data_IF_724037332149
#
_entry.id   IF_724037332149
#
_cell.length_a   1.000
_cell.length_b   1.000
_cell.length_c   1.000
_cell.angle_alpha   90.00
_cell.angle_beta   90.00
_cell.angle_gamma   90.00
#
_symmetry.space_group_name_H-M   'P 1'
#
loop_
_entity.id
_entity.type
_entity.pdbx_description
1 polymer ?
#
# COMPACT_ATOMS: atom_id res chain seq x y z
N UNK A 1 -25.02 30.31 -1.25
CA UNK A 1 -24.54 31.38 -0.08
C UNK A 1 -25.91 30.36 0.59
N UNK A 2 -27.37 31.13 0.66
CA UNK A 2 -27.92 30.40 1.50
C UNK A 2 -27.94 29.15 1.98
N UNK A 3 -28.19 27.85 0.43
CA UNK A 3 -28.03 26.73 0.89
C UNK A 3 -26.69 25.83 1.44
N UNK A 4 -25.67 26.84 1.31
CA UNK A 4 -24.60 26.41 2.02
C UNK A 4 -24.90 26.38 3.32
N UNK A 5 -25.16 27.93 3.69
CA UNK A 5 -24.90 28.31 5.49
C UNK A 5 -25.96 27.22 5.97
N UNK A 6 -27.71 27.03 5.85
CA UNK A 6 -28.12 26.13 6.22
C UNK A 6 -27.84 24.48 5.91
N UNK A 7 -27.24 24.18 4.96
CA UNK A 7 -25.86 22.79 5.47
C UNK A 7 -25.41 22.78 6.53
N UNK A 8 -24.38 23.71 6.83
CA UNK A 8 -23.43 24.06 7.69
C UNK A 8 -24.03 24.12 9.13
N UNK A 9 -25.18 24.79 9.39
CA UNK A 9 -26.17 24.45 10.61
C UNK A 9 -26.59 23.39 10.75
N UNK A 10 -27.06 22.24 9.93
CA UNK A 10 -27.65 21.43 9.72
C UNK A 10 -26.22 20.32 10.52
N UNK A 11 -25.32 20.08 9.90
CA UNK A 11 -24.21 19.64 10.46
C UNK A 11 -22.64 19.57 11.27
N UNK A 12 -23.84 21.24 12.01
CA UNK A 12 -23.02 21.52 12.85
C UNK A 12 -21.51 22.17 12.73
N UNK A 13 -21.63 22.53 11.81
CA UNK A 13 -20.27 23.45 11.11
C UNK A 13 -20.00 25.03 10.47
N UNK A 14 -21.51 25.57 11.07
CA UNK A 14 -21.06 26.88 11.01
C UNK A 14 -19.62 28.24 11.12
N UNK A 15 -19.22 27.70 12.02
CA UNK A 15 -18.02 28.80 12.31
C UNK A 15 -16.90 28.12 11.26
N UNK A 16 -17.15 27.42 9.80
CA UNK A 16 -16.46 27.85 8.87
C UNK A 16 -16.17 28.81 7.91
N UNK A 17 -17.35 29.68 8.51
CA UNK A 17 -17.15 30.97 7.65
C UNK A 17 -17.08 32.07 8.74
N UNK A 18 -16.49 32.12 9.90
CA UNK A 18 -16.30 32.64 11.25
C UNK A 18 -15.70 34.15 10.41
N UNK A 19 -14.67 33.62 9.77
CA UNK A 19 -13.94 34.97 8.85
C UNK A 19 -14.32 35.40 7.74
N UNK A 20 -15.32 34.78 7.20
CA UNK A 20 -16.18 35.05 5.59
C UNK A 20 -16.13 36.59 5.32
N UNK A 21 -16.50 37.33 6.42
CA UNK A 21 -16.91 39.10 5.75
C UNK A 21 -15.25 39.56 5.81
N UNK A 22 -14.10 39.14 6.72
CA UNK A 22 -12.55 39.48 6.25
C UNK A 22 -12.24 38.56 4.98
N UNK A 23 -12.80 38.45 4.06
CA UNK A 23 -12.31 37.58 2.99
C UNK A 23 -12.23 38.73 1.99
N UNK A 24 -11.48 38.64 0.94
CA UNK A 24 -11.20 38.66 -0.57
C UNK A 24 -12.13 38.24 -1.07
N UNK A 25 -12.80 38.50 -2.17
CA UNK A 25 -13.50 37.75 -2.72
C UNK A 25 -12.90 36.50 -3.60
N UNK A 26 -12.03 36.22 -4.24
CA UNK A 26 -11.08 35.10 -4.48
C UNK A 26 -10.74 34.12 -3.40
N UNK A 27 -10.47 34.55 -2.17
CA UNK A 27 -10.34 33.70 -0.84
C UNK A 27 -11.98 33.27 -0.47
N UNK A 28 -13.04 33.73 -0.67
CA UNK A 28 -14.29 33.56 -0.50
C UNK A 28 -15.24 32.29 -1.44
N UNK A 29 -14.61 32.12 -2.79
CA UNK A 29 -14.30 31.67 -3.41
C UNK A 29 -13.58 30.02 -3.62
N UNK A 30 -12.45 30.32 -3.00
CA UNK A 30 -11.94 29.34 -2.72
C UNK A 30 -12.61 28.58 -1.53
N UNK A 31 -13.20 29.31 -0.16
CA UNK A 31 -13.50 28.69 0.83
C UNK A 31 -14.96 28.01 0.40
N UNK A 32 -15.46 28.81 -0.63
CA UNK A 32 -17.13 28.32 -1.16
C UNK A 32 -17.12 26.86 -1.45
N UNK A 33 -15.73 26.76 -2.62
CA UNK A 33 -15.65 25.62 -3.33
C UNK A 33 -15.04 24.53 -2.46
N UNK A 34 -14.25 24.84 -1.28
CA UNK A 34 -13.53 23.51 -0.66
C UNK A 34 -14.65 22.89 0.35
N UNK A 35 -15.54 24.02 0.32
CA UNK A 35 -16.46 23.27 1.27
C UNK A 35 -17.55 22.73 0.69
N UNK A 36 -17.75 22.99 -0.21
CA UNK A 36 -18.97 22.60 -1.65
C UNK A 36 -18.64 21.02 -1.73
N UNK A 37 -17.19 21.05 -2.00
CA UNK A 37 -16.71 19.53 -2.52
C UNK A 37 -17.15 18.65 -1.39
N UNK A 38 -17.32 19.07 0.00
CA UNK A 38 -17.26 17.76 1.11
C UNK A 38 -18.84 17.48 1.26
N UNK A 39 -18.88 16.46 0.84
CA UNK A 39 -20.37 15.46 1.20
C UNK A 39 -20.44 15.79 2.97
N UNK A 40 -20.63 17.01 3.50
CA UNK A 40 -20.91 17.19 4.95
C UNK A 40 -21.84 16.59 5.50
N UNK A 41 -22.55 15.63 5.18
CA UNK A 41 -23.49 14.78 6.25
C UNK A 41 -22.67 13.35 6.12
N UNK A 42 -22.19 13.54 5.93
CA UNK A 42 -21.34 11.82 4.98
C UNK A 42 -19.42 11.74 6.01
N UNK A 43 -19.40 13.37 5.65
CA UNK A 43 -17.80 13.11 6.70
C UNK A 43 -18.27 13.70 8.10
N UNK A 44 -19.33 14.42 8.83
CA UNK A 44 -19.79 13.81 10.08
C UNK A 44 -19.53 12.89 10.48
N UNK A 45 -20.93 12.17 9.48
CA UNK A 45 -21.41 10.48 10.38
C UNK A 45 -19.74 10.32 10.23
N UNK A 46 -18.89 10.29 9.17
CA UNK A 46 -17.57 9.33 9.57
C UNK A 46 -17.04 9.59 10.41
N UNK A 47 -16.89 11.00 10.81
CA UNK A 47 -16.12 11.70 12.49
C UNK A 47 -16.61 11.03 13.26
N UNK A 48 -18.03 10.78 13.48
CA UNK A 48 -19.17 10.13 14.80
C UNK A 48 -18.58 8.46 14.78
N UNK A 49 -18.70 7.70 13.57
CA UNK A 49 -18.48 6.80 13.77
C UNK A 49 -16.91 6.04 14.22
N UNK A 50 -16.46 6.95 13.49
CA UNK A 50 -14.54 6.27 13.55
C UNK A 50 -13.73 6.93 15.22
N UNK A 51 -14.92 8.18 15.73
CA UNK A 51 -14.39 8.20 17.20
C UNK A 51 -15.34 7.10 18.04
N UNK A 52 -16.27 6.50 17.68
CA UNK A 52 -16.98 5.56 18.38
C UNK A 52 -16.60 4.17 18.14
N UNK A 53 -16.20 3.91 17.09
CA UNK A 53 -15.14 2.54 17.07
C UNK A 53 -13.90 2.67 17.60
N UNK A 54 -13.51 3.63 18.13
CA UNK A 54 -11.58 4.08 18.32
C UNK A 54 -12.30 3.81 20.10
N UNK A 55 -13.88 4.22 20.71
CA UNK A 55 -13.42 4.25 21.93
C UNK A 55 -14.36 3.01 22.27
N UNK A 56 -14.88 2.31 21.05
CA UNK A 56 -15.22 1.28 21.43
C UNK A 56 -14.63 -0.36 21.20
N UNK A 57 -13.14 0.59 20.77
CA UNK A 57 -11.96 -0.61 20.45
C UNK A 57 -10.66 -1.06 22.25
N UNK A 58 -11.66 -0.30 22.77
CA UNK A 58 -11.00 -0.05 24.50
C UNK A 58 -11.22 -1.63 25.20
N UNK A 59 -12.39 -2.21 24.70
CA UNK A 59 -12.66 -3.48 24.69
C UNK A 59 -11.29 -4.39 23.56
N UNK A 60 -10.43 -5.05 24.18
CA UNK A 60 -9.72 -5.64 23.51
C UNK A 60 -10.53 -6.79 23.02
N UNK A 61 -9.60 -7.36 21.68
CA UNK A 61 -10.61 -8.23 20.48
C UNK A 61 -10.12 -9.71 21.08
N UNK A 62 -9.80 -10.16 22.14
CA UNK A 62 -9.38 -10.84 22.65
C UNK A 62 -10.13 -12.75 22.41
N UNK A 63 -10.77 -12.31 23.09
CA UNK A 63 -12.55 -13.62 22.87
C UNK A 63 -12.89 -13.64 21.40
N UNK A 64 -12.76 -12.79 20.74
CA UNK A 64 -13.10 -13.01 19.39
C UNK A 64 -12.40 -13.33 18.36
N UNK A 65 -10.98 -13.49 18.55
CA UNK A 65 -10.09 -13.59 17.19
C UNK A 65 -9.77 -14.82 17.16
N UNK A 66 -9.67 -15.43 16.35
CA UNK A 66 -8.78 -16.63 15.45
C UNK A 66 -8.03 -16.91 14.84
N UNK A 67 -6.98 -17.48 15.22
CA UNK A 67 -5.93 -17.53 13.91
C UNK A 67 -6.63 -18.43 12.50
N UNK A 68 -5.50 -17.83 11.36
CA UNK A 68 -6.03 -18.61 9.99
C UNK A 68 -5.59 -19.97 10.52
N UNK A 69 -6.55 -20.83 9.90
CA UNK A 69 -6.39 -22.07 9.62
C UNK A 69 -5.07 -22.59 8.84
N UNK A 70 -4.24 -23.57 9.09
CA UNK A 70 -2.55 -23.98 8.66
C UNK A 70 -3.42 -24.31 7.20
N UNK A 71 -4.15 -25.25 6.98
CA UNK A 71 -4.78 -25.74 5.88
C UNK A 71 -5.67 -24.70 4.97
N UNK A 72 -5.94 -23.37 5.72
CA UNK A 72 -6.00 -22.32 4.59
C UNK A 72 -5.02 -21.19 4.09
N UNK A 73 -3.58 -21.46 4.90
CA UNK A 73 -1.87 -20.99 3.96
C UNK A 73 -1.33 -21.56 3.01
N UNK A 74 -1.57 -21.34 2.06
CA UNK A 74 -0.34 -21.83 0.92
C UNK A 74 0.79 -21.34 1.46
N UNK A 75 2.04 -21.81 1.04
CA UNK A 75 3.19 -20.67 1.13
C UNK A 75 4.55 -21.70 -0.01
N UNK A 76 5.44 -21.08 -0.14
CA UNK A 76 6.53 -21.65 -0.60
C UNK A 76 7.17 -22.47 -0.15
N UNK A 77 7.25 -22.95 1.32
CA UNK A 77 8.00 -23.80 2.03
C UNK A 77 6.81 -25.01 2.01
N UNK A 78 5.44 -25.27 2.19
CA UNK A 78 5.08 -26.40 1.83
C UNK A 78 4.60 -26.79 1.21
N UNK A 79 4.39 -25.57 -0.21
CA UNK A 79 3.69 -26.19 -1.37
C UNK A 79 4.81 -26.89 -2.19
N UNK A 80 4.50 -28.02 -2.46
CA UNK A 80 5.43 -28.66 -3.51
C UNK A 80 5.54 -28.37 -5.09
N UNK A 81 6.69 -28.74 -5.48
CA UNK A 81 7.48 -28.01 -6.42
C UNK A 81 6.60 -27.86 -7.72
N UNK A 82 6.16 -29.17 -8.03
CA UNK A 82 4.87 -29.01 -9.34
C UNK A 82 4.02 -28.37 -9.32
N UNK A 83 3.10 -27.79 -8.35
CA UNK A 83 2.28 -27.16 -7.72
C UNK A 83 3.00 -25.54 -7.84
N UNK A 84 4.02 -25.38 -7.04
CA UNK A 84 4.64 -23.86 -7.72
C UNK A 84 4.75 -23.50 -8.76
N UNK A 85 5.25 -24.81 -9.88
CA UNK A 85 5.43 -24.65 -11.26
C UNK A 85 3.60 -24.23 -12.24
N UNK A 86 3.26 -24.51 -11.67
CA UNK A 86 1.91 -25.27 -11.93
C UNK A 86 1.79 -23.48 -12.07
N UNK A 87 1.24 -23.00 -10.46
CA UNK A 87 1.40 -21.84 -10.18
C UNK A 87 1.89 -20.25 -10.80
N UNK A 88 3.31 -20.67 -11.55
CA UNK A 88 4.00 -19.88 -11.74
C UNK A 88 3.56 -19.46 -13.60
N UNK A 89 3.69 -21.08 -13.89
CA UNK A 89 2.36 -21.08 -15.59
C UNK A 89 1.46 -20.01 -15.54
N UNK A 90 0.59 -20.08 -14.58
CA UNK A 90 -0.70 -19.80 -14.49
C UNK A 90 -0.90 -18.09 -14.64
N UNK A 91 -0.24 -17.88 -13.46
CA UNK A 91 -0.08 -16.81 -13.19
C UNK A 91 0.88 -15.61 -14.79
N UNK A 92 2.40 -15.93 -15.24
CA UNK A 92 2.49 -15.90 -16.58
C UNK A 92 2.24 -15.98 -17.60
N UNK A 93 0.62 -16.97 -17.79
CA UNK A 93 -0.20 -17.12 -18.98
C UNK A 93 -1.26 -15.75 -19.16
N UNK A 94 -1.82 -15.15 -17.17
CA UNK A 94 -2.56 -14.39 -17.05
C UNK A 94 -1.34 -12.97 -17.91
N UNK A 95 -0.50 -12.86 -17.10
CA UNK A 95 0.47 -11.87 -17.51
C UNK A 95 0.46 -11.70 -19.44
N UNK A 96 1.16 -12.80 -20.10
CA UNK A 96 1.12 -12.96 -21.29
C UNK A 96 -0.17 -12.53 -22.08
N UNK A 97 -1.12 -13.20 -21.90
CA UNK A 97 -2.48 -12.66 -22.34
C UNK A 97 -3.01 -11.27 -21.36
N UNK A 98 -2.42 -10.35 -21.41
CA UNK A 98 -2.52 -9.26 -20.51
C UNK A 98 -3.47 -8.33 -20.00
N UNK A 99 -3.94 -9.43 -18.88
CA UNK A 99 -5.16 -9.58 -18.07
C UNK A 99 -4.21 -8.64 -16.34
N UNK A 100 -3.33 -8.44 -16.21
CA UNK A 100 -2.50 -8.33 -15.08
C UNK A 100 -2.36 -6.72 -14.90
N UNK A 101 -2.63 -6.24 -13.79
CA UNK A 101 -2.52 -4.71 -13.70
C UNK A 101 -1.85 -4.82 -11.87
N UNK A 102 -0.62 -3.94 -12.03
CA UNK A 102 -0.10 -3.60 -10.90
C UNK A 102 -0.46 -2.07 -10.69
N UNK A 103 -0.76 -2.51 -8.88
CA UNK A 103 -1.37 -0.67 -8.46
C UNK A 103 -0.84 -0.43 -7.51
N UNK A 104 0.35 0.74 -7.51
CA UNK A 104 1.43 0.71 -6.82
C UNK A 104 0.62 1.81 -5.58
N UNK A 105 0.58 1.48 -4.28
CA UNK A 105 -0.06 2.79 -3.26
C UNK A 105 1.68 3.67 -2.98
N UNK A 106 1.73 4.97 -3.71
CA UNK A 106 3.13 5.97 -3.62
C UNK A 106 2.59 7.03 -3.15
N UNK A 107 0.94 7.47 -2.38
CA UNK A 107 0.59 8.28 -1.57
C UNK A 107 1.70 9.14 -0.62
N UNK A 108 2.75 8.77 -0.48
CA UNK A 108 3.29 8.95 0.65
C UNK A 108 4.45 9.78 0.46
N UNK A 109 4.79 10.88 1.44
CA UNK A 109 5.92 11.97 1.16
C UNK A 109 7.28 10.88 1.70
N UNK A 110 8.69 11.32 1.67
CA UNK A 110 9.92 10.60 2.24
C UNK A 110 10.10 11.28 3.67
N UNK A 111 9.27 11.98 4.52
CA UNK A 111 9.48 13.14 5.41
C UNK A 111 10.16 12.55 6.52
N UNK A 112 10.27 11.26 6.78
CA UNK A 112 10.69 10.08 8.16
C UNK A 112 11.90 10.02 7.03
N UNK A 113 12.62 9.52 6.20
CA UNK A 113 13.34 9.66 5.42
C UNK A 113 14.65 10.98 5.54
N UNK A 114 14.00 11.85 5.67
CA UNK A 114 14.68 13.26 5.58
C UNK A 114 14.60 14.31 4.28
N UNK A 115 13.42 13.51 3.30
CA UNK A 115 13.31 14.04 2.42
C UNK A 115 12.05 14.62 2.22
N UNK A 116 11.88 15.72 0.82
CA UNK A 116 10.65 16.49 0.86
C UNK A 116 9.83 15.76 -0.41
N UNK A 117 10.41 14.67 -1.14
CA UNK A 117 9.64 13.70 -2.17
C UNK A 117 9.43 13.38 -2.02
N UNK A 118 8.55 12.45 -3.11
CA UNK A 118 7.64 11.29 -2.69
C UNK A 118 8.79 9.77 -2.81
N UNK A 119 8.08 9.46 -1.91
CA UNK A 119 9.31 8.35 -1.58
C UNK A 119 9.31 6.85 -2.21
N UNK A 120 8.78 6.59 -3.67
CA UNK A 120 9.32 6.43 -4.90
C UNK A 120 10.36 6.60 -5.85
N UNK A 121 10.61 8.11 -5.52
CA UNK A 121 11.90 8.52 -6.27
C UNK A 121 13.01 7.88 -5.39
N UNK A 122 12.86 7.61 -3.92
CA UNK A 122 14.42 7.24 -3.30
C UNK A 122 14.73 6.37 -3.60
N UNK A 123 16.11 6.98 -3.32
CA UNK A 123 17.42 5.72 -3.87
C UNK A 123 18.20 5.64 -2.58
N UNK A 124 18.12 4.24 -2.18
CA UNK A 124 18.55 3.64 -1.13
C UNK A 124 19.85 3.28 -1.03
N UNK A 125 21.08 3.66 -2.24
CA UNK A 125 22.47 3.77 -2.29
C UNK A 125 23.17 2.19 -2.80
N UNK A 126 21.66 1.82 -3.84
CA UNK A 126 22.69 0.43 -4.49
C UNK A 126 23.67 1.30 -5.74
N UNK A 127 24.39 0.08 -5.81
CA UNK A 127 25.80 0.61 -7.20
C UNK A 127 25.19 0.95 -7.97
N UNK A 128 23.99 0.57 -8.56
CA UNK A 128 23.23 0.81 -9.51
C UNK A 128 22.71 2.80 -9.51
N UNK A 129 22.23 2.80 -8.82
CA UNK A 129 21.85 4.34 -8.08
C UNK A 129 20.43 4.09 -8.47
N UNK A 130 19.43 3.46 -8.70
CA UNK A 130 18.18 3.28 -8.97
C UNK A 130 17.39 3.35 -8.15
N UNK A 131 15.99 4.62 -8.32
CA UNK A 131 14.64 4.79 -7.30
C UNK A 131 14.45 3.50 -7.15
N UNK A 132 12.88 3.66 -6.02
CA UNK A 132 12.48 2.52 -6.14
C UNK A 132 11.23 2.25 -7.39
N UNK A 133 10.76 3.55 -7.46
CA UNK A 133 9.92 3.71 -8.59
C UNK A 133 10.86 2.85 -10.17
N UNK A 134 12.12 2.87 -10.28
CA UNK A 134 12.80 2.37 -11.65
C UNK A 134 13.14 0.64 -10.92
N UNK A 135 12.96 0.55 -10.09
CA UNK A 135 13.43 -0.92 -9.78
C UNK A 135 12.05 -1.82 -9.90
N UNK A 136 11.00 -1.30 -9.36
CA UNK A 136 9.75 -2.16 -9.66
C UNK A 136 9.62 -1.65 -10.99
N UNK A 137 9.45 -0.69 -12.39
CA UNK A 137 9.58 -0.95 -13.38
C UNK A 137 10.33 -1.83 -14.15
N UNK A 138 11.28 -1.80 -13.94
CA UNK A 138 12.32 -2.51 -14.47
C UNK A 138 11.38 -4.13 -14.11
N UNK A 139 11.25 -4.55 -13.30
CA UNK A 139 10.75 -6.26 -12.64
C UNK A 139 9.40 -6.20 -13.85
N UNK A 140 9.00 -5.17 -13.94
CA UNK A 140 7.11 -5.25 -14.46
C UNK A 140 7.98 -5.70 -15.96
N UNK A 141 9.43 -5.19 -16.32
CA UNK A 141 9.61 -4.96 -17.59
C UNK A 141 10.16 -6.60 -17.85
N UNK A 142 11.10 -7.07 -17.16
CA UNK A 142 11.66 -8.64 -17.11
C UNK A 142 10.36 -9.32 -16.64
N UNK A 143 9.21 -9.36 -16.52
CA UNK A 143 8.42 -9.89 -16.02
C UNK A 143 7.15 -10.16 -17.33
N UNK A 144 7.40 -8.83 -17.95
CA UNK A 144 6.34 -8.78 -19.24
C UNK A 144 7.18 -10.05 -20.51
N UNK A 145 8.63 -10.05 -20.13
CA UNK A 145 9.77 -10.81 -20.99
C UNK A 145 9.77 -12.55 -20.80
N UNK A 146 9.91 -12.46 -19.73
CA UNK A 146 9.35 -14.05 -18.47
C UNK A 146 7.79 -14.76 -19.74
N UNK A 147 7.05 -13.73 -19.40
CA UNK A 147 5.56 -14.11 -19.54
C UNK A 147 5.77 -14.48 -21.12
N UNK A 148 6.07 -13.55 -22.28
CA UNK A 148 6.62 -14.34 -23.48
C UNK A 148 7.62 -14.95 -23.64
N UNK A 149 8.77 -15.16 -23.36
CA UNK A 149 9.29 -16.61 -23.29
C UNK A 149 8.86 -17.70 -23.34
N UNK A 150 7.38 -18.11 -21.98
CA UNK A 150 7.19 -18.93 -21.46
C UNK A 150 5.84 -19.16 -22.18
N UNK A 151 4.70 -18.20 -22.95
CA UNK A 151 3.74 -18.21 -23.22
C UNK A 151 3.53 -18.26 -24.80
N UNK A 152 4.70 -17.16 -25.48
CA UNK A 152 4.54 -17.04 -26.95
C UNK A 152 4.16 -16.10 -26.97
N UNK A 153 3.44 -14.83 -26.24
CA UNK A 153 2.58 -13.97 -26.37
C UNK A 153 3.19 -12.43 -25.77
N UNK A 154 3.06 -11.45 -26.37
CA UNK A 154 3.58 -10.26 -26.08
C UNK A 154 2.02 -9.48 -25.05
N UNK A 155 1.84 -9.96 -23.85
CA UNK A 155 1.39 -9.14 -23.21
C UNK A 155 2.02 -8.26 -22.38
N UNK A 156 0.94 -7.18 -22.02
CA UNK A 156 1.97 -6.12 -21.09
C UNK A 156 0.42 -5.74 -19.55
N UNK A 157 1.68 -5.63 -18.75
CA UNK A 157 1.22 -4.84 -17.57
C UNK A 157 0.85 -3.56 -17.56
N UNK A 158 -0.53 -3.54 -16.92
CA UNK A 158 -0.59 -1.95 -16.90
C UNK A 158 -0.23 -1.36 -15.06
N UNK A 159 0.39 -0.61 -14.98
CA UNK A 159 1.19 0.28 -13.93
C UNK A 159 0.13 1.07 -13.44
N UNK A 160 -0.58 1.11 -12.33
CA UNK A 160 -1.62 2.55 -12.03
C UNK A 160 -0.73 2.75 -10.59
N UNK A 161 -0.66 3.84 -10.26
CA UNK A 161 0.06 4.53 -9.18
C UNK A 161 -0.59 5.88 -8.57
N UNK A 162 -1.00 5.03 -7.74
CA UNK A 162 -1.68 5.83 -6.32
C UNK A 162 -1.30 7.16 -5.62
N UNK A 163 -1.07 7.93 -5.51
CA UNK A 163 -0.54 9.32 -5.57
C UNK A 163 -1.80 10.17 -4.63
N UNK A 164 -0.73 11.20 -3.58
CA UNK A 164 -1.49 12.01 -3.17
C UNK A 164 -1.42 13.64 -3.47
N UNK A 165 -2.13 14.08 -3.27
CA UNK A 165 -2.21 15.64 -4.02
C UNK A 165 -1.02 16.47 -3.37
N UNK A 166 -0.18 16.24 -2.31
CA UNK A 166 0.89 16.51 -2.50
C UNK A 166 2.39 15.57 -3.02
N UNK A 167 1.90 14.83 -3.70
CA UNK A 167 3.32 13.78 -4.53
C UNK A 167 2.93 13.81 -5.64
N UNK A 168 1.56 13.94 -6.48
CA UNK A 168 1.19 14.01 -7.61
C UNK A 168 2.02 14.46 -8.59
N UNK A 169 1.92 15.49 -8.85
CA UNK A 169 2.65 16.47 -10.08
C UNK A 169 4.43 16.07 -9.76
N UNK A 170 5.29 15.80 -8.64
CA UNK A 170 6.37 15.44 -8.67
C UNK A 170 6.10 13.97 -9.01
N UNK A 171 5.41 13.17 -9.14
CA UNK A 171 5.67 11.61 -9.48
C UNK A 171 5.61 11.86 -10.64
N UNK A 172 4.85 12.24 -11.49
CA UNK A 172 4.33 12.36 -12.79
C UNK A 172 5.12 13.14 -13.92
N UNK A 173 6.02 14.10 -13.47
CA UNK A 173 6.97 14.83 -13.34
C UNK A 173 8.63 13.95 -13.46
N UNK A 174 8.15 13.11 -12.57
CA UNK A 174 9.54 11.80 -12.50
C UNK A 174 9.45 10.97 -13.28
N UNK A 175 8.52 10.43 -13.49
CA UNK A 175 8.07 9.26 -14.53
C UNK A 175 8.31 10.23 -15.99
N UNK A 176 8.11 10.62 -16.44
CA UNK A 176 8.20 11.40 -17.68
C UNK A 176 9.53 12.09 -18.17
N UNK A 177 10.32 12.63 -17.24
CA UNK A 177 11.99 12.58 -17.27
C UNK A 177 12.73 11.25 -17.76
N UNK A 178 12.41 10.49 -16.88
CA UNK A 178 12.61 9.08 -16.57
C UNK A 178 12.18 8.17 -17.93
N UNK A 179 11.41 8.57 -18.89
CA UNK A 179 10.65 8.13 -20.41
C UNK A 179 9.92 6.78 -19.40
N UNK A 180 9.37 6.85 -18.11
CA UNK A 180 8.90 5.75 -17.87
C UNK A 180 9.59 4.70 -17.71
N UNK A 181 10.62 4.68 -17.28
CA UNK A 181 11.94 3.30 -17.28
C UNK A 181 11.66 2.32 -18.39
N UNK A 182 11.68 2.91 -19.53
CA UNK A 182 11.21 1.63 -20.96
C UNK A 182 9.98 1.28 -21.07
N UNK A 183 8.88 1.63 -19.41
CA UNK A 183 7.49 1.10 -19.96
C UNK A 183 7.13 2.49 -21.34
N UNK A 184 5.99 1.66 -21.52
CA UNK A 184 5.14 2.13 -22.65
C UNK A 184 3.81 2.99 -21.75
N UNK A 185 4.39 4.85 -21.95
CA UNK A 185 3.34 5.47 -21.60
C UNK A 185 2.00 5.20 -21.32
N UNK A 186 1.84 4.80 -22.38
CA UNK A 186 0.13 4.14 -22.40
C UNK A 186 -0.24 3.26 -21.44
N UNK A 187 0.57 2.96 -20.88
CA UNK A 187 0.21 1.00 -19.69
C UNK A 187 1.21 2.13 -18.26
N UNK A 188 1.24 3.22 -18.57
CA UNK A 188 1.70 3.87 -17.04
C UNK A 188 0.56 5.11 -16.76
N UNK A 189 -0.22 4.83 -15.40
CA UNK A 189 -1.20 5.68 -15.11
C UNK A 189 -0.88 6.53 -13.37
N UNK A 190 -0.72 7.23 -12.90
CA UNK A 190 -1.03 8.25 -11.86
C UNK A 190 -2.38 8.89 -11.91
N UNK A 191 -2.95 8.47 -11.02
CA UNK A 191 -4.65 8.99 -10.27
C UNK A 191 -3.89 9.18 -8.63
N UNK A 192 -4.56 10.64 -8.15
CA UNK A 192 -5.39 10.99 -6.73
C UNK A 192 -5.94 10.23 -6.28
N UNK A 193 -5.69 9.72 -4.53
CA UNK A 193 -5.89 9.77 -3.93
C UNK A 193 -7.26 10.43 -3.24
N UNK A 194 -7.87 10.38 -2.61
CA UNK A 194 -9.37 11.43 -1.88
C UNK A 194 -8.60 11.96 -0.36
N UNK A 195 -9.25 13.13 -0.62
CA UNK A 195 -8.28 14.06 1.36
C UNK A 195 -10.29 13.95 1.77
N UNK A 196 -9.74 13.71 3.24
CA UNK A 196 -10.80 14.26 4.05
C UNK A 196 -10.13 15.23 5.20
N UNK A 197 -11.41 16.00 5.56
CA UNK A 197 -10.91 16.59 6.55
C UNK A 197 -10.78 16.20 7.74
N UNK A 198 -9.60 17.04 8.10
CA UNK A 198 -9.34 17.02 9.88
C UNK A 198 -10.38 17.73 10.59
N UNK A 199 -10.60 17.34 12.02
CA UNK A 199 -11.42 17.12 13.14
C UNK A 199 -10.86 17.57 14.07
N UNK A 200 -11.39 18.53 14.88
CA UNK A 200 -11.23 18.71 16.22
C UNK A 200 -11.48 17.55 16.66
N UNK A 201 -11.43 17.84 18.37
CA UNK A 201 -11.46 16.61 19.26
C UNK A 201 -13.60 16.32 19.70
N UNK A 202 -13.64 17.38 19.04
CA UNK A 202 -15.32 17.86 19.77
C UNK A 202 -15.89 17.63 18.25
N UNK A 203 -15.17 17.79 16.89
CA UNK A 203 -15.99 16.85 15.92
C UNK A 203 -16.42 18.54 14.96
N UNK A 204 -15.68 19.25 15.16
CA UNK A 204 -15.81 20.37 14.16
C UNK A 204 -14.68 20.49 13.12
N UNK A 205 -15.00 20.76 11.83
CA UNK A 205 -13.47 20.67 10.79
C UNK A 205 -13.17 21.93 11.26
N UNK A 206 -11.65 21.54 10.84
CA UNK A 206 -10.61 22.54 11.26
C UNK A 206 -10.05 23.54 9.91
N UNK A 207 -9.74 24.66 9.93
CA UNK A 207 -9.44 25.68 9.12
C UNK A 207 -8.16 25.55 8.97
N UNK A 208 -7.32 25.35 8.09
CA UNK A 208 -5.51 25.75 8.03
C UNK A 208 -5.39 26.89 7.79
N UNK A 209 -6.41 27.90 6.98
CA UNK A 209 -6.26 29.03 6.85
C UNK A 209 -7.91 29.40 6.75
N UNK A 210 -7.89 30.68 7.00
CA UNK A 210 -8.96 31.90 7.23
C UNK A 210 -10.08 31.56 6.09
N UNK A 211 -9.30 30.93 4.62
CA UNK A 211 -10.14 30.35 3.31
C UNK A 211 -10.26 29.63 2.98
N UNK A 212 -9.32 28.21 4.26
CA UNK A 212 -8.92 26.86 3.25
C UNK A 212 -9.51 25.82 4.59
N UNK A 213 -10.09 24.93 4.50
CA UNK A 213 -10.14 23.72 5.11
C UNK A 213 -8.86 23.02 5.31
N UNK A 214 -8.65 22.31 6.43
CA UNK A 214 -7.57 21.73 7.16
C UNK A 214 -8.05 20.20 6.31
N UNK A 215 -7.33 19.74 5.38
CA UNK A 215 -7.77 18.14 4.28
C UNK A 215 -6.60 17.63 4.79
N UNK A 216 -6.65 15.89 5.50
CA UNK A 216 -5.62 14.77 4.88
C UNK A 216 -5.78 13.94 4.28
N UNK A 217 -4.87 13.03 3.41
CA UNK A 217 -5.51 12.23 2.52
C UNK A 217 -6.12 10.64 3.37
N UNK A 218 -6.83 10.51 2.91
CA UNK A 218 -8.29 9.69 3.43
C UNK A 218 -7.79 7.95 3.86
N UNK A 219 -6.34 7.91 3.71
CA UNK A 219 -5.46 6.90 4.15
C UNK A 219 -5.47 5.77 2.87
N UNK A 220 -4.86 4.67 2.52
CA UNK A 220 -4.15 3.88 1.62
C UNK A 220 -5.68 3.09 1.76
N UNK A 221 -6.76 2.67 1.99
CA UNK A 221 -7.81 2.56 1.80
C UNK A 221 -9.08 3.76 0.99
N UNK A 222 -8.50 4.74 0.61
CA UNK A 222 -9.33 5.64 -0.16
C UNK A 222 -9.32 5.54 -1.91
N UNK A 223 -7.87 4.29 -1.83
CA UNK A 223 -7.74 3.61 -2.83
C UNK A 223 -9.25 2.93 -3.69
N UNK A 224 -10.14 2.76 -2.94
CA UNK A 224 -11.33 2.23 -3.60
C UNK A 224 -11.90 3.32 -4.32
N UNK A 225 -12.60 4.16 -3.46
CA UNK A 225 -13.53 5.59 -3.87
C UNK A 225 -12.29 6.42 -5.02
N UNK A 226 -10.86 6.62 -4.51
CA UNK A 226 -10.22 7.04 -6.18
C UNK A 226 -10.62 6.13 -7.09
N UNK A 227 -10.24 4.49 -7.43
CA UNK A 227 -10.39 3.64 -8.38
C UNK A 227 -11.95 4.42 -9.40
N UNK A 228 -12.65 4.11 -8.60
CA UNK A 228 -13.97 4.91 -9.39
C UNK A 228 -14.36 6.42 -9.38
N UNK A 229 -13.75 7.50 -8.89
CA UNK A 229 -14.10 8.72 -9.32
C UNK A 229 -13.02 9.15 -10.36
N UNK A 230 -11.97 8.79 -10.06
CA UNK A 230 -11.11 8.90 -11.71
C UNK A 230 -11.07 7.70 -12.38
N UNK A 231 -12.08 6.64 -12.67
CA UNK A 231 -12.58 6.39 -13.91
C UNK A 231 -11.06 5.48 -14.37
N UNK A 232 -10.45 4.87 -13.07
CA UNK A 232 -9.40 3.99 -13.44
C UNK A 232 -10.04 2.89 -13.16
N UNK A 233 -11.18 1.89 -12.50
CA UNK A 233 -12.50 0.85 -12.51
C UNK A 233 -13.00 0.72 -13.92
N UNK A 234 -13.13 1.51 -14.85
CA UNK A 234 -13.83 1.78 -16.36
C UNK A 234 -12.15 1.33 -17.66
N UNK A 235 -11.38 2.17 -16.86
CA UNK A 235 -9.86 1.74 -18.02
C UNK A 235 -9.64 0.65 -17.72
N UNK A 236 -9.21 -0.43 -16.24
CA UNK A 236 -9.10 -1.66 -16.34
C UNK A 236 -10.47 -2.53 -17.09
N UNK A 237 -11.64 -2.66 -16.92
CA UNK A 237 -12.80 -2.83 -17.66
C UNK A 237 -12.74 -3.20 -19.02
N UNK A 238 -11.18 -2.08 -19.49
CA UNK A 238 -11.88 -1.21 -20.97
C UNK A 238 -10.76 -2.57 -21.78
N UNK A 239 -9.50 -2.15 -20.83
CA UNK A 239 -8.21 -3.14 -21.18
C UNK A 239 -8.49 -4.42 -21.07
N UNK A 240 -9.66 -5.02 -20.78
CA UNK A 240 -9.96 -6.61 -20.22
C UNK A 240 -8.73 -7.06 -19.27
N UNK A 241 -8.18 -6.00 -17.83
CA UNK A 241 -7.65 -6.52 -16.99
C UNK A 241 -8.35 -7.68 -15.91
N UNK A 242 -8.25 -8.56 -15.64
CA UNK A 242 -8.99 -9.70 -14.25
C UNK A 242 -7.92 -9.39 -13.10
N UNK A 243 -6.86 -9.67 -13.16
CA UNK A 243 -6.02 -9.28 -12.02
C UNK A 243 -5.14 -8.60 -11.51
N UNK A 244 -5.09 -7.95 -10.30
CA UNK A 244 -4.82 -6.56 -9.82
C UNK A 244 -4.10 -7.43 -8.73
N UNK A 245 -2.29 -7.00 -8.49
CA UNK A 245 -1.54 -6.70 -7.55
C UNK A 245 -1.75 -5.58 -7.24
N UNK A 246 -1.76 -5.49 -5.57
CA UNK A 246 -1.64 -4.40 -5.04
C UNK A 246 -0.68 -4.09 -4.14
N UNK A 247 0.20 -3.43 -3.94
CA UNK A 247 1.17 -3.45 -2.78
C UNK A 247 1.83 -1.84 -2.62
N UNK A 248 2.25 -1.69 -1.55
CA UNK A 248 3.13 -0.14 -0.87
C UNK A 248 4.46 0.08 -1.86
N UNK A 249 4.85 1.44 -1.70
CA UNK A 249 6.53 1.87 -2.46
C UNK A 249 7.24 1.12 -1.41
N UNK A 250 6.97 0.80 -0.26
CA UNK A 250 7.94 1.40 0.41
C UNK A 250 8.94 -0.29 0.39
N UNK A 251 8.39 -1.26 0.28
CA UNK A 251 8.88 -2.56 0.12
C UNK A 251 9.53 -2.83 -0.87
N UNK A 252 11.36 -2.37 -0.69
CA UNK A 252 11.92 -2.88 -1.54
C UNK A 252 12.17 -4.17 -2.45
N UNK A 253 12.18 -5.41 -1.56
CA UNK A 253 11.72 -6.96 -2.17
C UNK A 253 10.69 -7.30 -2.37
N UNK A 254 9.60 -6.46 -2.43
CA UNK A 254 8.44 -6.48 -3.38
C UNK A 254 8.57 -7.57 -5.21
N UNK A 255 8.19 -8.91 -5.01
CA UNK A 255 7.69 -9.38 -6.11
C UNK A 255 6.55 -8.99 -6.66
N UNK A 256 6.64 -7.55 -7.92
CA UNK A 256 6.02 -7.25 -8.61
C UNK A 256 5.12 -8.01 -9.09
N UNK A 257 3.48 -8.02 -9.17
CA UNK A 257 2.94 -8.95 -10.19
C UNK A 257 3.68 -10.47 -10.14
N UNK A 258 4.02 -11.00 -8.74
CA UNK A 258 4.01 -12.56 -8.99
C UNK A 258 3.91 -13.50 -9.01
N UNK A 259 4.07 -14.01 -9.94
CA UNK A 259 2.78 -15.12 -10.77
C UNK A 259 2.91 -15.96 -10.12
N UNK A 260 3.58 -16.49 -9.25
CA UNK A 260 3.27 -17.58 -8.51
C UNK A 260 1.99 -17.44 -7.15
N UNK A 261 2.16 -15.85 -6.79
CA UNK A 261 1.17 -15.83 -6.25
C UNK A 261 -0.63 -15.64 -6.79
N UNK A 262 -0.25 -15.10 -8.13
CA UNK A 262 -1.57 -14.77 -9.08
C UNK A 262 -1.67 -16.00 -9.18
N UNK A 263 -0.76 -16.83 -9.88
CA UNK A 263 -1.54 -18.65 -10.51
C UNK A 263 -1.97 -19.01 -9.39
N UNK A 264 -1.52 -18.88 -7.85
CA UNK A 264 -2.44 -19.55 -6.49
C UNK A 264 -3.67 -18.64 -6.55
N UNK A 265 -3.87 -17.64 -6.55
CA UNK A 265 -4.95 -16.86 -6.93
C UNK A 265 -6.09 -17.49 -7.67
N UNK A 266 -5.70 -17.50 -8.81
CA UNK A 266 -6.31 -17.61 -9.90
C UNK A 266 -7.03 -19.37 -9.43
N UNK A 267 -5.92 -20.23 -9.14
CA UNK A 267 -5.99 -21.94 -9.24
C UNK A 267 -7.29 -21.95 -8.06
N UNK A 268 -7.33 -20.95 -7.13
CA UNK A 268 -7.74 -20.64 -6.23
C UNK A 268 -9.58 -19.70 -6.31
N UNK A 269 -9.97 -19.59 -7.42
CA UNK A 269 -10.65 -18.74 -7.39
C UNK A 269 -10.74 -18.13 -6.60
N UNK A 270 -9.89 -16.78 -6.25
CA UNK A 270 -9.83 -15.94 -5.28
C UNK A 270 -10.33 -14.98 -6.07
N UNK A 271 -10.60 -14.09 -5.21
CA UNK A 271 -11.38 -12.44 -5.67
C UNK A 271 -10.21 -11.35 -4.96
N UNK A 272 -10.17 -11.89 -3.28
CA UNK A 272 -9.35 -11.60 -2.44
C UNK A 272 -8.09 -12.13 -1.88
N UNK A 273 -6.71 -11.80 -2.38
CA UNK A 273 -5.93 -12.55 -2.31
C UNK A 273 -4.79 -11.48 -1.17
N UNK A 274 -4.44 -12.33 -0.02
CA UNK A 274 -3.23 -11.40 1.16
C UNK A 274 -2.16 -11.92 1.02
N UNK A 275 -0.47 -11.58 0.69
CA UNK A 275 0.22 -11.98 0.97
C UNK A 275 0.75 -11.96 2.54
N UNK A 276 1.11 -12.74 3.16
CA UNK A 276 1.62 -12.67 4.81
C UNK A 276 2.68 -13.42 4.83
N UNK A 277 3.94 -12.87 5.78
CA UNK A 277 4.71 -12.97 6.33
C UNK A 277 5.10 -13.21 7.66
N UNK A 278 5.74 -14.72 8.29
CA UNK A 278 6.29 -14.97 9.83
C UNK A 278 6.23 -13.62 10.72
N UNK A 279 5.47 -13.37 11.49
CA UNK A 279 5.90 -11.94 12.42
C UNK A 279 7.33 -12.94 13.35
N UNK A 280 8.35 -12.05 13.49
CA UNK A 280 9.10 -11.89 13.99
C UNK A 280 9.52 -12.19 15.50
N UNK A 281 8.76 -11.22 16.19
CA UNK A 281 7.91 -11.29 17.15
C UNK A 281 6.83 -10.71 18.19
N UNK A 282 6.56 -10.83 19.00
CA UNK A 282 4.87 -10.31 20.11
C UNK A 282 5.09 -9.23 19.57
N UNK A 283 6.30 -8.31 19.72
CA UNK A 283 6.36 -6.96 20.07
C UNK A 283 6.18 -6.24 18.27
N UNK A 284 6.24 -6.70 17.33
CA UNK A 284 6.20 -5.90 15.96
C UNK A 284 5.67 -5.46 15.42
N UNK A 285 5.46 -4.46 15.42
CA UNK A 285 4.43 -2.99 15.02
C UNK A 285 3.89 -3.42 13.71
N UNK A 286 2.93 -4.80 13.46
CA UNK A 286 2.36 -5.12 12.11
C UNK A 286 0.85 -5.86 12.94
N UNK A 287 0.20 -5.55 11.92
CA UNK A 287 -1.06 -5.85 11.69
C UNK A 287 -1.00 -7.79 11.28
N UNK A 288 -2.09 -8.10 12.15
CA UNK A 288 -2.13 -9.43 11.79
C UNK A 288 -3.33 -9.84 11.16
N UNK A 289 -3.20 -10.69 10.04
CA UNK A 289 -4.46 -11.45 9.21
C UNK A 289 -4.76 -12.60 9.82
N UNK A 290 -6.62 -12.28 10.85
CA UNK A 290 -6.65 -13.82 11.06
C UNK A 290 -8.52 -13.45 11.22
N UNK A 291 -9.13 -13.83 12.04
CA UNK A 291 -10.73 -13.81 12.30
C UNK A 291 -11.05 -13.01 13.28
N UNK A 292 -12.02 -11.98 12.74
CA UNK A 292 -12.63 -11.81 14.09
C UNK A 292 -14.33 -12.13 13.83
N UNK A 293 -14.91 -12.98 15.24
CA UNK A 293 -16.02 -13.12 14.57
C UNK A 293 -16.37 -13.94 13.63
N UNK A 294 -15.43 -14.79 13.44
CA UNK A 294 -15.11 -15.97 12.22
C UNK A 294 -15.26 -15.10 10.93
N UNK A 295 -14.97 -14.01 10.42
CA UNK A 295 -15.00 -12.66 9.30
C UNK A 295 -13.07 -12.38 9.23
N UNK A 296 -12.99 -12.56 8.05
CA UNK A 296 -11.54 -11.93 7.84
C UNK A 296 -10.91 -11.00 8.51
N UNK A 297 -9.94 -10.02 8.95
CA UNK A 297 -9.51 -8.89 9.27
C UNK A 297 -8.37 -8.92 9.36
N UNK A 298 -7.71 -7.69 9.40
CA UNK A 298 -6.12 -7.29 10.37
C UNK A 298 -6.58 -6.58 11.45
N UNK A 299 -6.14 -7.43 12.68
CA UNK A 299 -5.72 -6.50 13.76
C UNK A 299 -4.93 -6.29 13.92
N UNK A 300 -4.62 -5.21 14.40
CA UNK A 300 -3.49 -4.15 14.79
C UNK A 300 -2.73 -4.85 16.32
N UNK A 301 -1.82 -4.41 16.49
CA UNK A 301 -1.10 -4.82 17.44
C UNK A 301 -1.79 -4.24 18.71
N UNK A 302 -2.29 -3.08 18.63
CA UNK A 302 -3.10 -2.24 19.64
C UNK A 302 -4.37 -2.87 20.33
N UNK A 303 -4.79 -3.68 18.98
CA UNK A 303 -6.38 -4.46 19.42
C UNK A 303 -6.64 -5.62 20.31
N UNK A 304 -5.10 -6.27 20.59
CA UNK A 304 -5.47 -7.88 21.12
C UNK A 304 -4.26 -7.01 22.11
N UNK A 305 -4.52 -8.05 23.28
CA UNK A 305 -3.83 -8.11 24.94
C UNK A 305 -2.26 -8.61 24.61
N UNK A 306 -1.11 -8.05 25.10
CA UNK A 306 0.32 -8.96 25.25
C UNK A 306 0.06 -10.35 25.05
N UNK A 307 -0.88 -11.03 26.20
CA UNK A 307 -1.35 -12.26 26.59
C UNK A 307 -1.89 -12.86 25.29
N UNK A 308 -2.56 -12.16 24.49
CA UNK A 308 -2.80 -13.00 23.29
C UNK A 308 -2.10 -12.74 22.22
N UNK A 309 -0.86 -11.85 22.15
CA UNK A 309 -0.40 -11.54 20.97
C UNK A 309 0.94 -12.68 21.18
N UNK A 310 1.01 -12.64 22.42
CA UNK A 310 2.68 -13.56 22.99
C UNK A 310 2.15 -15.25 22.62
N UNK A 311 0.91 -15.93 22.40
CA UNK A 311 0.55 -17.02 22.51
C UNK A 311 1.53 -17.61 21.44
N UNK A 312 1.75 -19.33 22.08
CA UNK A 312 2.32 -19.87 21.50
C UNK A 312 1.65 -21.41 20.85
N UNK A 313 1.53 -21.95 19.56
CA UNK A 313 1.75 -23.61 19.38
C UNK A 313 2.56 -24.18 20.33
N UNK A 314 2.13 -25.68 20.10
CA UNK A 314 3.52 -26.70 20.28
C UNK A 314 4.69 -27.33 20.38
N UNK A 315 4.82 -26.50 19.01
CA UNK A 315 6.07 -26.34 18.11
C UNK A 315 6.78 -24.78 18.67
N UNK A 316 5.76 -24.30 19.56
CA UNK A 316 6.98 -22.94 19.74
C UNK A 316 6.25 -21.25 18.83
N UNK A 317 5.96 -21.34 17.90
CA UNK A 317 5.85 -20.53 16.88
C UNK A 317 4.14 -19.72 17.46
N UNK A 318 4.37 -18.27 17.13
CA UNK A 318 3.77 -17.62 17.31
C UNK A 318 2.46 -18.33 16.69
N UNK A 319 0.76 -18.08 17.55
CA UNK A 319 -0.16 -18.44 17.00
C UNK A 319 -0.92 -17.10 15.76
N UNK A 320 -0.60 -16.44 16.53
CA UNK A 320 -1.00 -14.46 15.71
C UNK A 320 0.11 -14.57 14.98
N UNK A 321 0.55 -15.52 13.79
CA UNK A 321 1.94 -14.75 13.14
C UNK A 321 1.57 -14.45 11.80
N UNK A 322 0.81 -14.54 10.92
CA UNK A 322 0.46 -13.99 9.85
C UNK A 322 0.39 -12.41 9.92
N UNK A 323 1.72 -11.94 9.86
CA UNK A 323 1.89 -10.61 9.37
C UNK A 323 1.58 -9.91 8.34
N UNK A 324 0.37 -8.87 7.88
CA UNK A 324 0.37 -7.88 6.87
C UNK A 324 1.42 -7.44 6.42
N UNK A 325 1.34 -7.51 4.87
CA UNK A 325 2.81 -6.99 4.25
C UNK A 325 2.66 -5.85 3.70
N UNK A 326 0.86 -5.17 3.30
CA UNK A 326 0.40 -4.89 2.18
C UNK A 326 0.67 -5.39 0.99
N UNK A 327 0.35 -6.27 0.84
CA UNK A 327 0.52 -7.00 -0.28
C UNK A 327 -0.52 -8.08 -0.73
N UNK A 328 -1.53 -7.79 -1.72
CA UNK A 328 -2.76 -8.01 -1.93
C UNK A 328 -2.62 -8.42 -3.38
N UNK A 329 -3.84 -9.39 -3.52
CA UNK A 329 -4.17 -10.06 -5.21
C UNK A 329 -5.97 -9.20 -4.55
N UNK A 330 -6.35 -8.74 -5.96
CA UNK A 330 -7.87 -8.32 -6.30
C UNK A 330 -8.25 -8.72 -7.57
N UNK A 331 -9.31 -9.28 -7.67
CA UNK A 331 -9.94 -9.68 -9.38
C UNK A 331 -10.45 -7.97 -9.12
N UNK A 332 -10.60 -7.51 -10.73
CA UNK A 332 -11.33 -6.32 -11.26
C UNK A 332 -12.92 -6.22 -10.53
N UNK A 333 -13.30 -7.30 -10.45
CA UNK A 333 -14.97 -7.56 -10.03
C UNK A 333 -14.84 -7.19 -8.73
N UNK A 334 -14.42 -7.74 -7.93
CA UNK A 334 -14.19 -7.63 -6.20
C UNK A 334 -13.56 -5.66 -6.55
N UNK A 335 -12.71 -5.57 -6.55
CA UNK A 335 -12.56 -4.24 -6.55
C UNK A 335 -13.70 -2.88 -7.16
N UNK A 336 -14.37 -3.44 -8.06
CA UNK A 336 -15.70 -3.06 -8.55
C UNK A 336 -16.41 -2.80 -7.31
N UNK A 337 -16.83 -4.13 -7.04
CA UNK A 337 -17.81 -4.57 -6.30
C UNK A 337 -17.73 -3.54 -4.71
N UNK A 338 -16.34 -3.63 -3.95
CA UNK A 338 -16.12 -3.00 -2.94
C UNK A 338 -16.27 -1.76 -3.30
N UNK A 339 -15.74 -0.74 -4.43
CA UNK A 339 -15.67 0.58 -4.82
C UNK A 339 -17.58 1.28 -5.14
N UNK A 340 -18.64 0.05 -5.55
CA UNK A 340 -19.76 1.06 -5.71
C UNK A 340 -20.56 0.47 -4.67
N UNK A 341 -20.45 -0.58 -4.32
CA UNK A 341 -21.56 -1.17 -2.93
C UNK A 341 -20.85 -0.99 -1.73
N UNK A 342 -19.57 -0.93 -1.27
CA UNK A 342 -18.82 -1.42 -0.15
C UNK A 342 -18.05 -0.33 0.87
N UNK A 343 -17.72 0.97 -0.48
CA UNK A 343 -16.74 2.19 0.30
C UNK A 343 -17.57 2.69 1.46
N UNK A 344 -18.95 2.85 1.36
CA UNK A 344 -19.33 3.64 2.50
C UNK A 344 -19.52 2.66 3.46
N UNK A 345 -19.52 1.56 3.60
CA UNK A 345 -19.54 0.05 4.85
C UNK A 345 -18.12 0.69 5.55
N UNK A 346 -17.09 0.77 4.42
CA UNK A 346 -15.53 0.45 5.31
C UNK A 346 -15.71 1.03 6.28
N UNK A 347 -14.66 0.38 7.33
CA UNK A 347 -14.42 0.64 8.45
C UNK A 347 -13.51 2.30 8.40
N UNK A 348 -13.50 2.96 9.63
CA UNK A 348 -13.19 3.78 10.27
C UNK A 348 -12.23 4.53 10.82
N UNK A 349 -11.11 4.75 11.03
CA UNK A 349 -9.93 4.88 11.80
C UNK A 349 -9.65 6.08 12.19
N UNK A 350 -9.78 6.55 13.54
CA UNK A 350 -9.36 7.34 14.23
C UNK A 350 -8.09 7.68 14.28
N UNK A 351 -7.35 8.56 14.10
CA UNK A 351 -6.08 8.90 14.11
C UNK A 351 -5.56 10.36 15.43
N UNK A 352 -5.62 10.64 16.79
CA UNK A 352 -5.00 11.36 16.98
C UNK A 352 -4.01 12.35 16.40
N UNK A 353 -3.97 13.47 16.31
CA UNK A 353 -2.69 13.61 15.43
C UNK A 353 -2.60 15.53 15.88
N UNK A 354 -1.69 16.32 15.59
CA UNK A 354 -1.21 17.49 15.93
C UNK A 354 -1.33 17.89 14.48
N UNK A 355 -2.46 18.79 14.42
CA UNK A 355 -3.24 19.40 13.69
C UNK A 355 -3.10 20.92 13.18
N UNK A 356 -2.53 21.75 12.43
CA UNK A 356 -2.33 23.08 12.34
C UNK A 356 -3.97 23.51 11.93
N UNK A 357 -4.39 24.94 12.97
CA UNK A 357 -5.47 25.24 12.53
C UNK A 357 -5.77 27.04 13.14
N UNK A 358 -6.77 27.31 12.73
CA UNK A 358 -6.35 29.15 12.89
C UNK A 358 -7.53 29.20 13.94
N UNK A 359 -6.49 29.60 14.98
CA UNK A 359 -7.84 30.54 16.40
C UNK A 359 -8.83 31.77 15.62
N UNK A 360 -9.80 32.18 17.27
CA UNK A 360 -10.47 32.89 17.34
C UNK A 360 -9.76 34.09 16.88
N UNK A 361 -8.77 34.83 16.73
CA UNK A 361 -8.43 35.76 16.47
C UNK A 361 -7.71 35.75 14.52
N UNK A 362 -7.31 34.70 14.15
CA UNK A 362 -7.25 34.59 12.72
C UNK A 362 -6.15 34.15 12.24
N UNK A 363 -5.02 34.10 13.96
CA UNK A 363 -3.72 33.42 13.30
C UNK A 363 -3.30 31.70 13.17
N UNK A 364 -2.63 31.36 12.74
CA UNK A 364 -2.03 29.89 12.26
C UNK A 364 -1.25 29.75 13.66
N UNK A 365 -1.70 28.73 14.21
CA UNK A 365 -1.52 27.89 15.53
C UNK A 365 -0.98 26.72 14.97
N UNK A 366 0.47 26.40 15.52
CA UNK A 366 1.30 24.98 15.64
C UNK A 366 1.06 24.37 17.04
N UNK A 367 0.18 22.98 16.99
CA UNK A 367 -0.09 22.62 18.28
C UNK A 367 0.95 21.52 19.09
N UNK A 368 1.48 22.11 20.00
CA UNK A 368 2.45 21.34 21.24
C UNK A 368 2.06 19.91 21.14
N UNK A 369 0.22 19.54 21.24
CA UNK A 369 -0.07 18.39 21.46
C UNK A 369 -1.29 17.71 20.82
N UNK A 370 -1.39 16.52 20.46
CA UNK A 370 -2.66 16.35 19.61
C UNK A 370 -4.01 16.86 19.98
N UNK A 371 -4.59 17.53 19.17
CA UNK A 371 -5.33 18.72 19.33
C UNK A 371 -7.15 18.23 17.88
N UNK A 372 -6.21 17.16 17.10
CA UNK A 372 -7.67 16.70 16.46
C UNK A 372 -7.52 15.49 15.95
N UNK A 373 -8.70 14.69 14.85
CA UNK A 373 -8.55 13.55 14.48
C UNK A 373 -8.42 13.87 13.09
N UNK A 374 -7.68 13.03 12.74
CA UNK A 374 -7.59 12.44 10.84
C UNK A 374 -8.21 11.00 11.06
N UNK A 375 -9.04 10.66 10.05
CA UNK A 375 -9.49 10.16 9.65
C UNK A 375 -9.33 9.52 8.30
N UNK A 376 -9.12 7.74 8.28
CA UNK A 376 -8.75 7.47 7.47
C UNK A 376 -8.95 5.89 7.12
N UNK A 377 -9.12 5.15 6.01
CA UNK A 377 -9.73 3.99 5.64
C UNK A 377 -7.87 3.11 5.46
N UNK A 378 -8.20 1.97 5.46
CA UNK A 378 -7.05 1.32 5.49
C UNK A 378 -7.67 0.27 4.12
N UNK A 379 -6.52 0.03 3.49
CA UNK A 379 -6.48 -1.20 2.24
C UNK A 379 -7.44 -2.66 2.59
N UNK A 380 -7.29 -2.93 3.52
CA UNK A 380 -7.10 -4.46 3.77
C UNK A 380 -8.86 -4.22 4.79
N UNK A 381 -9.50 -3.24 4.72
CA UNK A 381 -10.79 -3.22 5.48
C UNK A 381 -11.73 -3.97 4.74
N UNK A 382 -11.69 -4.22 3.86
CA UNK A 382 -12.22 -4.81 2.39
C UNK A 382 -12.19 -6.60 2.68
N UNK A 383 -11.68 -7.36 3.33
CA UNK A 383 -11.15 -8.76 3.52
C UNK A 383 -12.33 -9.30 3.73
N UNK A 384 -13.53 -8.46 4.86
CA UNK A 384 -14.82 -8.74 4.80
C UNK A 384 -16.03 -9.03 3.71
N UNK A 385 -15.29 -8.31 2.89
CA UNK A 385 -16.45 -8.23 1.84
C UNK A 385 -16.10 -9.43 0.88
N UNK A 386 -15.06 -10.32 0.98
CA UNK A 386 -14.65 -10.93 0.11
C UNK A 386 -15.38 -12.14 -0.17
N UNK A 387 -15.58 -13.22 -1.21
CA UNK A 387 -16.13 -14.28 -1.32
C UNK A 387 -15.27 -15.15 -0.50
N UNK A 388 -13.89 -15.09 -1.59
CA UNK A 388 -13.31 -16.02 -1.40
C UNK A 388 -11.84 -15.44 -0.85
N UNK A 389 -11.54 -15.30 0.38
CA UNK A 389 -10.10 -14.80 0.57
C UNK A 389 -9.08 -16.04 0.21
N UNK A 390 -8.29 -15.88 -0.17
CA UNK A 390 -6.69 -16.38 0.03
C UNK A 390 -5.59 -16.13 0.75
N UNK A 391 -5.22 -17.22 1.23
CA UNK A 391 -3.63 -16.42 2.15
C UNK A 391 -2.37 -17.17 1.59
N UNK A 392 -1.54 -16.42 1.50
CA UNK A 392 -0.08 -16.20 0.97
C UNK A 392 1.18 -16.35 1.93
N UNK A 393 1.66 -17.17 2.39
CA UNK A 393 2.88 -17.07 3.26
C UNK A 393 4.26 -17.02 2.58
N UNK A 394 5.17 -15.98 2.52
CA UNK A 394 6.36 -15.25 1.72
C UNK A 394 7.23 -16.16 2.63
N UNK A 395 8.30 -16.07 2.28
CA UNK A 395 9.45 -15.57 3.09
C UNK A 395 10.25 -14.79 3.48
N UNK A 396 9.97 -14.20 4.67
CA UNK A 396 10.28 -12.62 5.38
C UNK A 396 11.38 -12.31 4.21
N UNK A 397 12.56 -13.01 4.79
CA UNK A 397 14.10 -12.41 3.86
C UNK A 397 13.92 -11.99 2.29
N UNK A 398 13.00 -12.61 1.64
CA UNK A 398 12.96 -12.40 0.22
C UNK A 398 11.55 -11.59 0.12
N UNK A 399 10.88 -11.16 1.09
CA UNK A 399 9.38 -10.88 0.75
C UNK A 399 9.20 -9.11 1.32
N UNK A 400 9.88 -9.08 2.07
CA UNK A 400 9.48 -7.97 2.88
C UNK A 400 11.27 -6.76 3.50
N UNK A 401 11.11 -6.03 3.02
CA UNK A 401 12.45 -4.84 4.03
C UNK A 401 11.49 -3.74 3.06
N UNK A 402 11.02 -3.09 3.84
CA UNK A 402 10.24 -1.79 4.48
C UNK A 402 11.06 -0.57 4.39
N UNK A 403 11.31 0.22 3.88
CA UNK A 403 11.55 1.38 4.07
C UNK A 403 11.02 2.85 4.49
N UNK A 404 10.98 2.93 5.97
CA UNK A 404 9.98 3.51 6.77
C UNK A 404 10.48 4.77 7.64
N UNK A 405 11.90 5.10 7.85
CA UNK A 405 12.79 5.74 8.74
C UNK A 405 14.07 6.05 7.85
N UNK A 406 14.64 7.38 8.68
CA UNK A 406 16.03 7.36 8.82
C UNK A 406 16.87 6.66 8.94
N UNK A 407 18.45 6.65 8.34
CA UNK A 407 19.02 5.60 9.02
C UNK A 407 19.40 5.79 10.55
N UNK A 408 19.37 7.06 10.83
CA UNK A 408 19.94 7.12 12.57
C UNK A 408 18.89 6.40 13.44
N UNK A 409 18.02 5.88 12.50
CA UNK A 409 16.49 4.87 13.39
C UNK A 409 17.62 3.09 13.96
N UNK A 410 18.13 2.84 12.76
CA UNK A 410 18.70 1.53 12.34
C UNK A 410 17.57 0.60 11.74
N UNK A 411 16.89 0.52 11.68
CA UNK A 411 15.73 -0.16 11.53
C UNK A 411 14.75 0.44 10.40
N UNK A 412 13.80 -0.41 9.08
CA UNK A 412 13.30 -0.31 8.49
C UNK A 412 13.76 1.24 7.30
N UNK A 413 15.35 0.94 7.36
CA UNK A 413 16.13 2.32 6.69
C UNK A 413 16.52 2.38 5.53
N UNK A 414 17.33 3.17 4.71
CA UNK A 414 17.82 2.80 3.55
C UNK A 414 19.22 1.73 3.59
N UNK A 415 20.02 1.47 4.82
CA UNK A 415 20.82 1.05 4.80
C UNK A 415 20.35 -0.89 4.99
N UNK A 416 19.66 -0.82 5.69
CA UNK A 416 19.15 -2.15 6.29
C UNK A 416 18.06 -2.54 4.40
N UNK A 417 17.41 -1.62 3.82
CA UNK A 417 16.72 -1.99 2.79
C UNK A 417 17.66 -2.56 1.81
N UNK A 418 18.79 -1.74 1.16
CA UNK A 418 20.17 -2.21 0.89
C UNK A 418 20.44 -3.38 0.69
N UNK A 419 20.82 -3.55 2.31
CA UNK A 419 21.53 -4.74 2.92
C UNK A 419 20.47 -6.01 2.30
N UNK A 420 19.56 -5.33 2.62
CA UNK A 420 18.69 -6.96 2.34
C UNK A 420 18.38 -7.26 1.17
N UNK A 421 18.39 -6.55 -0.37
CA UNK A 421 18.13 -6.90 -1.64
C UNK A 421 19.54 -6.86 -2.06
N UNK A 422 20.71 -6.83 -1.38
CA UNK A 422 21.93 -7.23 -2.01
C UNK A 422 22.71 -8.51 -1.22
N UNK A 423 21.66 -9.14 -0.28
CA UNK A 423 21.96 -10.11 0.22
C UNK A 423 20.98 -11.15 -0.27
N UNK A 424 19.64 -10.80 -0.47
CA UNK A 424 19.44 -11.87 -1.77
C UNK A 424 20.31 -11.97 -2.68
N UNK A 425 20.87 -11.18 -4.12
CA UNK A 425 21.41 -11.17 -5.11
C UNK A 425 22.50 -12.10 -4.95
N UNK A 426 22.90 -11.76 -3.49
CA UNK A 426 23.91 -12.98 -3.53
C UNK A 426 23.37 -14.27 -3.40
N UNK A 427 22.93 -14.29 -2.76
CA UNK A 427 21.68 -15.82 -2.35
C UNK A 427 21.42 -16.28 -3.72
N UNK A 428 20.98 -16.18 -4.46
CA UNK A 428 20.61 -16.10 -5.54
C UNK A 428 22.19 -15.95 -6.82
N UNK A 429 23.34 -15.77 -6.55
CA UNK A 429 24.20 -16.01 -7.47
C UNK A 429 25.30 -17.47 -7.09
N UNK A 430 24.68 -17.49 -5.59
CA UNK A 430 25.75 -18.30 -4.99
C UNK A 430 24.62 -19.91 -5.63
N UNK A 431 23.69 -19.80 -5.12
CA UNK A 431 22.66 -20.99 -5.93
C UNK A 431 22.74 -21.24 -7.67
N UNK A 432 23.25 -20.08 -8.06
CA UNK A 432 23.50 -19.92 -9.62
C UNK A 432 25.15 -21.09 -9.79
N UNK A 433 25.78 -21.10 -9.05
CA UNK A 433 26.59 -21.91 -8.35
C UNK A 433 28.24 -20.95 -8.76
N UNK A 434 27.73 -19.40 -8.36
CA UNK A 434 28.78 -19.14 -8.45
C UNK A 434 29.99 -19.21 -7.23
N UNK A 435 31.36 -19.18 -7.33
CA UNK A 435 32.27 -19.59 -5.97
C UNK A 435 32.44 -18.78 -5.29
N UNK A 436 32.08 -17.38 -5.51
CA UNK A 436 32.51 -16.27 -4.36
C UNK A 436 32.07 -15.18 -5.02
N UNK A 437 31.08 -14.52 -3.82
CA UNK A 437 30.41 -13.15 -4.28
C UNK A 437 30.67 -11.80 -3.14
N UNK A 438 30.63 -11.05 -3.58
CA UNK A 438 31.55 -10.42 -2.81
C UNK A 438 29.66 -9.13 -2.05
N UNK A 439 29.56 -8.49 -1.24
CA UNK A 439 28.49 -7.98 -0.39
C UNK A 439 27.59 -7.00 -1.40
N UNK A 440 28.51 -6.27 -2.07
CA UNK A 440 27.89 -5.10 -3.05
C UNK A 440 27.88 -5.89 -4.53
N UNK A 441 27.53 -6.74 -4.59
CA UNK A 441 27.31 -6.80 -6.18
C UNK A 441 25.57 -7.23 -6.33
N UNK A 442 25.25 -6.21 -7.07
CA UNK A 442 23.42 -6.16 -7.34
C UNK A 442 23.59 -6.54 -8.91
N UNK A 443 22.39 -7.02 -8.52
CA UNK A 443 21.57 -7.79 -9.91
C UNK A 443 20.52 -6.88 -10.45
N UNK A 444 20.44 -6.31 -11.41
CA UNK A 444 19.54 -5.63 -12.45
C UNK A 444 17.97 -6.30 -12.46
N UNK A 445 17.29 -5.80 -12.24
CA UNK A 445 15.75 -6.62 -12.45
C UNK A 445 15.48 -7.52 -13.69
N UNK A 446 16.30 -5.97 -14.90
CA UNK A 446 16.21 -6.30 -16.07
C UNK A 446 16.45 -7.97 -16.22
N UNK A 447 17.84 -8.38 -15.75
CA UNK A 447 18.47 -9.21 -15.94
C UNK A 447 18.03 -10.46 -15.19
N UNK A 448 17.55 -10.59 -13.97
CA UNK A 448 16.85 -11.75 -13.12
C UNK A 448 15.85 -11.02 -12.10
N UNK A 449 14.58 -11.22 -11.81
CA UNK A 449 13.28 -11.03 -11.53
C UNK A 449 13.59 -11.91 -9.71
N UNK A 450 13.99 -13.03 -10.21
CA UNK A 450 13.43 -13.83 -8.57
C UNK A 450 14.93 -15.05 -8.78
N UNK A 451 16.15 -14.91 -9.20
CA UNK A 451 17.19 -15.90 -9.19
C UNK A 451 16.64 -16.73 -10.09
N UNK A 452 16.69 -15.98 -11.30
CA UNK A 452 16.52 -17.14 -13.00
C UNK A 452 17.22 -16.57 -13.86
N UNK A 453 17.66 -16.80 -15.16
CA UNK A 453 18.62 -16.47 -15.50
C UNK A 453 20.06 -16.45 -15.64
N UNK A 454 20.59 -16.79 -14.11
CA UNK A 454 21.66 -16.62 -13.72
C UNK A 454 22.89 -18.15 -14.01
N UNK A 455 22.22 -18.75 -14.63
CA UNK A 455 23.49 -20.12 -15.18
C UNK A 455 24.54 -19.58 -15.47
N UNK A 456 24.63 -18.38 -16.13
CA UNK A 456 26.23 -18.51 -16.60
C UNK A 456 26.88 -17.58 -15.61
N UNK A 457 26.89 -17.69 -14.53
CA UNK A 457 27.51 -17.21 -13.64
C UNK A 457 28.32 -18.34 -12.66
N UNK A 458 28.16 -19.78 -13.02
CA UNK A 458 28.74 -20.90 -12.71
C UNK A 458 29.67 -21.14 -13.04
N UNK A 459 30.83 -21.26 -11.59
CA UNK A 459 32.17 -21.17 -11.36
C UNK A 459 32.94 -19.77 -11.15
N UNK A 460 32.30 -18.60 -11.48
CA UNK A 460 32.71 -17.56 -11.74
C UNK A 460 32.64 -16.96 -9.61
N UNK A 461 34.02 -15.70 -9.57
CA UNK A 461 34.32 -15.10 -8.47
C UNK A 461 33.90 -13.72 -8.92
N UNK A 462 32.78 -13.44 -8.09
CA UNK A 462 32.08 -11.70 -8.52
C UNK A 462 32.67 -11.23 -7.07
N UNK A 463 33.19 -9.96 -7.53
CA UNK A 463 33.70 -8.61 -7.07
C UNK A 463 32.67 -7.50 -6.99
N UNK A 464 32.91 -6.40 -5.98
CA UNK A 464 32.09 -5.40 -6.12
C UNK A 464 32.94 -4.47 -5.37
N UNK A 465 31.92 -3.24 -5.74
CA UNK A 465 30.93 -2.97 -6.11
C UNK A 465 30.88 -2.83 -7.43
N UNK A 466 29.58 -3.84 -8.18
CA UNK A 466 29.27 -3.91 -9.30
C UNK A 466 27.66 -4.36 -9.76
N UNK A 467 26.94 -3.85 -10.48
CA UNK A 467 26.06 -4.41 -11.41
C UNK A 467 26.12 -5.75 -12.61
N UNK A 468 25.17 -6.46 -12.56
CA UNK A 468 24.82 -7.34 -13.24
C UNK A 468 24.23 -6.97 -14.10
N UNK A 469 23.88 -7.01 -15.59
CA UNK A 469 23.06 -6.58 -16.37
C UNK A 469 22.58 -7.59 -17.72
#
# INVERSE_FOLDING_TARGET
MESLKKKLIECNQEHLLKFWDQLSDKERENLYQDISELDLADVTSYFVNAVHASNSMQNMLDDKVTPIPKENIASLKITDKERLRAYEKLGLQEIADGKVAVLLMAGGQGTRLGVSYPKGMYNVGLPSGKSLFQLQAERILRLQNMAKEECGKDGEIKWYILTSEATHETTVSFLQKYNYFDLKEENVKAFKQGMLPCFTLDGKIILDKKYKVSKAPDGNGGLYRALKVQGILDDMKQHGIHSVHVHSVDNILIKVADPIFIGYCLSSCTDCGVKVIEKSSPNESVGVVCKVDGIYKVVEYSEISKETAELRSDNGQLIYNAANICNHYFTVDFLHDVAINHEKEMELHAAKKKIPYIDENGNRIEPKSPNGFKIEKFVFDVFEFAKQLSVWEGIREEDFSPLKNADSVGQDCPSTARNDILKIHKKWLLNAGATSVANDVEISPLLSYAGENLNHMMGLSLEGPCVLE
#
